data_IF_671257355641
#
_entry.id   IF_671257355641
#
_cell.length_a   1.000
_cell.length_b   1.000
_cell.length_c   1.000
_cell.angle_alpha   90.00
_cell.angle_beta   90.00
_cell.angle_gamma   90.00
#
_symmetry.space_group_name_H-M   'P 1'
#
loop_
_entity.id
_entity.type
_entity.pdbx_description
1 polymer ?
#
# COMPACT_ATOMS: atom_id res chain seq x y z
N UNK A 1 -82.29 42.38 -1.88
CA UNK A 1 -80.50 43.09 -2.08
C UNK A 1 -79.72 42.02 -1.83
N UNK A 2 -78.87 42.79 -3.13
CA UNK A 2 -78.12 41.57 -4.05
C UNK A 2 -76.89 41.05 -3.42
N UNK A 3 -76.38 40.09 -3.36
CA UNK A 3 -74.88 39.79 -2.88
C UNK A 3 -74.06 39.45 -4.42
N UNK A 4 -73.09 40.00 -4.22
CA UNK A 4 -71.65 40.36 -5.31
C UNK A 4 -70.95 38.99 -5.47
N UNK A 5 -70.96 38.40 -6.64
CA UNK A 5 -70.33 37.31 -6.94
C UNK A 5 -68.71 37.79 -7.20
N UNK A 6 -67.77 37.29 -6.66
CA UNK A 6 -66.29 37.36 -6.70
C UNK A 6 -65.87 36.46 -7.05
N UNK A 7 -65.37 36.02 -8.18
CA UNK A 7 -64.58 35.41 -9.42
C UNK A 7 -63.05 35.27 -8.87
N UNK A 8 -62.83 33.89 -8.16
CA UNK A 8 -61.24 34.09 -7.63
C UNK A 8 -60.51 32.83 -9.08
N UNK A 9 -59.81 34.15 -9.62
CA UNK A 9 -58.74 33.58 -10.60
C UNK A 9 -57.84 32.85 -9.83
N UNK A 10 -57.49 31.36 -9.78
CA UNK A 10 -56.35 30.73 -9.69
C UNK A 10 -55.05 30.53 -11.03
N UNK A 11 -54.11 31.38 -10.79
CA UNK A 11 -53.27 31.43 -11.13
C UNK A 11 -52.22 30.55 -11.52
N UNK A 12 -51.89 28.82 -11.52
CA UNK A 12 -51.08 27.87 -11.74
C UNK A 12 -50.49 28.61 -12.14
N UNK A 13 -48.82 28.46 -10.94
CA UNK A 13 -47.72 28.94 -11.74
C UNK A 13 -46.87 27.52 -11.53
N UNK A 14 -46.62 27.18 -12.87
CA UNK A 14 -46.11 25.86 -13.04
C UNK A 14 -44.61 26.03 -12.29
N UNK A 15 -43.83 25.73 -11.73
CA UNK A 15 -42.45 25.61 -11.35
C UNK A 15 -41.85 24.41 -12.53
N UNK A 16 -40.95 24.69 -13.31
CA UNK A 16 -40.22 24.00 -13.73
C UNK A 16 -38.67 23.62 -12.94
N UNK A 17 -38.76 22.85 -11.91
CA UNK A 17 -37.32 22.10 -11.53
C UNK A 17 -36.77 21.53 -13.13
N UNK A 18 -35.55 22.93 -12.89
CA UNK A 18 -34.60 22.13 -13.74
C UNK A 18 -33.42 21.05 -12.56
N UNK A 19 -33.88 20.22 -13.05
CA UNK A 19 -33.29 18.81 -12.13
C UNK A 19 -32.12 19.08 -12.54
N UNK A 20 -30.91 19.72 -12.28
CA UNK A 20 -29.37 19.29 -12.43
C UNK A 20 -29.23 17.35 -11.99
N UNK A 21 -29.18 16.48 -13.15
CA UNK A 21 -29.15 15.41 -12.97
C UNK A 21 -27.90 15.12 -12.16
N UNK A 22 -27.89 15.13 -11.10
CA UNK A 22 -26.88 14.52 -10.39
C UNK A 22 -26.59 12.94 -10.72
N UNK A 23 -25.79 12.19 -11.44
CA UNK A 23 -25.73 11.12 -11.46
C UNK A 23 -24.59 10.37 -9.96
N UNK A 24 -25.63 9.77 -9.55
CA UNK A 24 -24.32 9.44 -8.48
C UNK A 24 -23.11 8.69 -8.39
N UNK A 25 -22.05 8.55 -8.41
CA UNK A 25 -21.15 7.81 -8.85
C UNK A 25 -21.38 6.52 -8.74
N UNK A 26 -20.86 6.00 -10.14
CA UNK A 26 -20.90 4.46 -10.23
C UNK A 26 -20.25 3.92 -8.95
N UNK A 27 -21.00 2.58 -9.12
CA UNK A 27 -20.35 1.52 -7.67
C UNK A 27 -18.67 2.24 -7.94
N UNK A 28 -18.19 2.16 -6.74
CA UNK A 28 -16.57 2.35 -6.69
C UNK A 28 -16.06 0.91 -7.58
N UNK A 29 -14.82 0.90 -8.24
CA UNK A 29 -14.42 -0.36 -8.51
C UNK A 29 -14.42 -1.39 -7.14
N UNK A 30 -14.63 -2.69 -7.73
CA UNK A 30 -14.74 -3.75 -7.04
C UNK A 30 -13.57 -4.11 -6.44
N UNK A 31 -13.39 -3.66 -4.67
CA UNK A 31 -12.06 -3.86 -4.52
C UNK A 31 -11.31 -5.06 -4.68
N UNK A 32 -10.23 -4.94 -5.03
CA UNK A 32 -9.47 -6.62 -5.46
C UNK A 32 -9.60 -6.92 -4.39
N UNK A 33 -10.17 -8.35 -4.73
CA UNK A 33 -10.44 -9.29 -3.78
C UNK A 33 -9.30 -9.65 -2.43
N UNK A 34 -9.65 -9.40 -1.68
CA UNK A 34 -8.33 -9.40 -0.18
C UNK A 34 -8.17 -11.04 -0.63
N UNK A 35 -6.25 -10.52 -0.56
CA UNK A 35 -6.27 -12.18 -0.11
C UNK A 35 -6.53 -13.42 0.81
N UNK A 36 -6.84 -14.58 0.21
CA UNK A 36 -7.44 -15.51 1.78
C UNK A 36 -5.71 -15.37 2.68
N UNK A 37 -6.58 -16.26 3.84
CA UNK A 37 -5.24 -16.81 4.95
C UNK A 37 -4.23 -17.31 4.29
N UNK A 38 -4.35 -18.11 3.11
CA UNK A 38 -3.41 -19.16 2.99
C UNK A 38 -2.36 -18.59 1.91
N UNK A 39 -2.69 -17.57 1.48
CA UNK A 39 -1.68 -16.45 0.54
C UNK A 39 -1.13 -15.92 0.84
N UNK A 40 -0.97 -15.66 2.44
CA UNK A 40 0.10 -15.20 3.08
C UNK A 40 0.83 -15.70 4.10
N UNK A 41 2.43 -15.15 4.34
CA UNK A 41 3.03 -15.91 5.28
C UNK A 41 2.11 -15.91 7.03
N UNK A 42 2.15 -17.52 7.27
CA UNK A 42 2.04 -17.51 8.57
C UNK A 42 3.08 -16.62 9.40
N UNK A 43 2.02 -16.66 11.00
CA UNK A 43 3.26 -15.93 11.76
C UNK A 43 4.72 -16.63 12.55
N UNK A 44 4.64 -18.06 12.35
CA UNK A 44 5.32 -18.90 12.09
C UNK A 44 6.77 -18.68 11.52
N UNK A 45 6.31 -19.10 10.32
CA UNK A 45 7.02 -18.63 8.86
C UNK A 45 7.75 -16.74 8.92
N UNK A 46 6.73 -16.20 9.93
CA UNK A 46 7.33 -14.63 9.46
C UNK A 46 8.71 -14.51 10.70
N UNK A 47 8.38 -15.47 11.18
CA UNK A 47 8.86 -15.56 12.91
C UNK A 47 10.79 -16.61 12.25
N UNK A 48 10.34 -17.34 11.61
CA UNK A 48 11.92 -18.03 11.15
C UNK A 48 12.63 -16.83 10.47
N UNK A 49 11.79 -15.98 9.51
CA UNK A 49 12.41 -15.44 8.70
C UNK A 49 12.99 -14.45 9.17
N UNK A 50 12.56 -13.94 10.47
CA UNK A 50 13.00 -12.46 11.32
C UNK A 50 14.16 -13.04 11.66
N UNK A 51 14.29 -14.32 12.16
CA UNK A 51 15.40 -15.05 13.42
C UNK A 51 16.48 -15.49 12.06
N UNK A 52 16.64 -15.38 10.82
CA UNK A 52 17.38 -15.05 9.78
C UNK A 52 18.40 -13.91 9.71
N UNK A 53 17.65 -13.00 9.95
CA UNK A 53 18.37 -11.91 9.75
C UNK A 53 19.45 -11.20 10.78
N UNK A 54 19.95 -10.55 10.73
CA UNK A 54 21.23 -9.38 11.67
C UNK A 54 20.90 -9.68 13.34
N UNK A 55 21.28 -9.80 14.51
CA UNK A 55 20.71 -10.15 15.49
C UNK A 55 20.10 -8.38 15.82
N UNK A 56 19.17 -8.41 16.35
CA UNK A 56 18.88 -7.41 16.86
C UNK A 56 17.00 -7.48 16.86
N UNK A 57 16.74 -6.64 17.62
CA UNK A 57 14.82 -6.51 18.53
C UNK A 57 14.42 -6.13 17.01
N UNK A 58 13.94 -7.35 16.39
CA UNK A 58 13.08 -6.72 15.49
C UNK A 58 11.77 -7.25 15.10
N UNK A 59 10.80 -5.73 14.96
CA UNK A 59 9.73 -5.65 15.29
C UNK A 59 9.05 -5.76 13.82
N UNK A 60 7.79 -6.29 13.84
CA UNK A 60 6.91 -6.50 12.74
C UNK A 60 5.98 -4.93 12.43
N UNK A 61 6.59 -3.85 11.30
CA UNK A 61 5.82 -2.94 11.15
C UNK A 61 4.74 -2.35 10.03
N UNK A 62 4.92 -3.38 9.28
CA UNK A 62 3.90 -2.93 8.20
C UNK A 62 3.84 -4.64 7.00
N UNK A 63 3.16 -4.86 6.61
CA UNK A 63 2.85 -6.16 5.45
C UNK A 63 1.97 -5.77 4.65
N UNK A 64 2.37 -6.02 3.26
CA UNK A 64 1.44 -5.73 2.21
C UNK A 64 1.21 -6.88 1.36
N UNK A 65 0.69 -7.38 0.17
CA UNK A 65 0.77 -8.21 -1.00
C UNK A 65 0.44 -7.63 -2.35
N UNK A 66 0.68 -8.35 -3.38
CA UNK A 66 0.55 -8.44 -4.81
C UNK A 66 -1.03 -8.28 -5.31
N UNK A 67 -1.87 -7.43 -5.60
CA UNK A 67 -2.94 -7.98 -5.81
C UNK A 67 -3.38 -9.44 -6.45
N UNK A 68 -2.42 -10.14 -7.19
CA UNK A 68 -2.64 -11.64 -7.61
C UNK A 68 -2.94 -12.34 -5.99
N UNK A 69 -2.16 -12.20 -5.60
CA UNK A 69 -1.73 -13.17 -3.88
C UNK A 69 -0.58 -13.45 -3.96
N UNK A 70 0.57 -13.49 -4.84
CA UNK A 70 1.58 -14.12 -4.67
C UNK A 70 3.02 -13.78 -4.07
N UNK A 71 3.17 -12.41 -4.49
CA UNK A 71 4.39 -11.64 -3.79
C UNK A 71 3.45 -11.22 -2.57
N UNK A 72 4.42 -11.39 -1.14
CA UNK A 72 3.74 -10.97 0.19
C UNK A 72 5.27 -10.48 0.80
N UNK A 73 4.65 -8.97 1.32
CA UNK A 73 6.64 -8.94 2.28
C UNK A 73 5.65 -8.56 3.78
N UNK A 74 6.67 -8.56 4.12
CA UNK A 74 6.62 -8.25 5.86
C UNK A 74 8.01 -7.55 5.99
N UNK A 75 7.61 -6.08 6.38
CA UNK A 75 8.43 -5.01 6.81
C UNK A 75 8.97 -5.12 7.80
N UNK A 76 10.04 -5.38 8.72
CA UNK A 76 10.54 -5.13 10.08
C UNK A 76 11.38 -4.31 10.56
N UNK A 77 11.29 -3.53 11.50
CA UNK A 77 12.23 -2.44 12.36
C UNK A 77 12.56 -2.65 13.09
N UNK A 78 14.25 -2.45 13.42
CA UNK A 78 14.67 -2.90 14.74
C UNK A 78 15.25 -0.95 16.17
N UNK A 79 14.23 -0.80 16.14
CA UNK A 79 13.71 0.18 16.74
C UNK A 79 12.56 0.86 16.42
N UNK A 80 12.57 2.35 17.46
CA UNK A 80 11.37 3.32 17.56
C UNK A 80 11.65 4.67 16.51
N UNK A 81 13.12 5.11 16.36
CA UNK A 81 13.62 5.99 15.73
C UNK A 81 13.33 6.39 14.28
N UNK A 82 13.43 7.25 13.83
CA UNK A 82 12.81 7.68 12.46
C UNK A 82 13.68 6.90 11.77
N UNK A 83 15.39 6.68 11.72
CA UNK A 83 16.35 6.17 11.26
C UNK A 83 16.61 4.96 12.04
N UNK A 84 15.89 4.40 12.25
CA UNK A 84 16.02 2.48 13.06
C UNK A 84 16.33 1.98 11.79
N UNK A 85 17.23 0.43 11.90
CA UNK A 85 17.25 -0.32 10.53
C UNK A 85 16.12 -0.77 10.14
N UNK A 86 15.75 -1.25 9.03
CA UNK A 86 14.71 -1.54 8.56
C UNK A 86 14.90 -2.75 7.47
N UNK A 87 14.27 -4.33 7.51
CA UNK A 87 14.64 -4.82 6.50
C UNK A 87 13.10 -5.12 5.65
N UNK A 88 13.10 -5.35 4.33
CA UNK A 88 11.86 -6.30 4.00
C UNK A 88 11.97 -7.51 3.84
N UNK A 89 11.16 -7.98 4.15
CA UNK A 89 11.53 -10.05 3.64
C UNK A 89 10.28 -10.37 2.93
N UNK A 90 10.54 -10.98 1.67
CA UNK A 90 9.55 -11.43 1.16
C UNK A 90 9.09 -12.69 1.41
N UNK A 91 8.03 -13.16 0.32
CA UNK A 91 7.64 -14.74 0.68
C UNK A 91 6.94 -14.48 -0.60
N UNK A 92 6.91 -16.00 -1.31
CA UNK A 92 5.72 -16.44 -2.25
C UNK A 92 4.54 -17.14 -1.68
N UNK A 93 3.35 -16.40 -1.54
CA UNK A 93 2.90 -16.90 -0.22
C UNK A 93 2.88 -17.48 0.87
N UNK A 94 2.95 -18.15 1.51
CA UNK A 94 3.42 -18.46 2.61
C UNK A 94 5.03 -19.09 2.54
N UNK A 95 6.08 -19.29 1.27
CA UNK A 95 7.24 -19.77 1.04
C UNK A 95 8.62 -18.60 1.43
N UNK A 96 9.12 -17.98 2.15
CA UNK A 96 10.10 -17.48 2.29
C UNK A 96 10.88 -17.00 1.24
N UNK A 97 10.88 -15.95 0.94
CA UNK A 97 11.93 -16.06 -0.53
C UNK A 97 13.58 -15.35 0.05
N UNK A 98 13.28 -14.65 1.30
CA UNK A 98 14.25 -13.84 1.76
C UNK A 98 14.08 -12.62 1.67
N UNK A 99 15.34 -11.45 2.36
CA UNK A 99 14.90 -10.21 2.57
C UNK A 99 15.45 -9.83 0.72
N UNK A 100 14.93 -8.11 1.03
CA UNK A 100 15.54 -7.27 -0.48
C UNK A 100 16.37 -7.13 -0.85
N UNK A 101 17.48 -6.96 0.88
CA UNK A 101 18.97 -6.50 0.64
C UNK A 101 19.77 -7.50 1.54
N UNK A 102 21.02 -7.68 1.58
CA UNK A 102 21.45 -8.38 2.30
C UNK A 102 21.87 -7.98 3.84
N UNK A 103 21.89 -6.27 3.57
CA UNK A 103 21.99 -5.53 4.34
C UNK A 103 20.45 -5.03 4.73
N UNK A 104 20.16 -4.45 6.01
CA UNK A 104 18.84 -3.41 6.60
C UNK A 104 19.39 -2.02 6.17
N UNK A 105 18.24 -1.58 5.70
CA UNK A 105 18.89 -0.11 5.22
C UNK A 105 17.53 0.86 6.34
N UNK A 106 17.38 2.26 6.23
CA UNK A 106 16.68 3.06 6.83
C UNK A 106 15.89 3.20 5.77
N UNK A 107 14.63 3.99 6.63
CA UNK A 107 13.64 4.44 5.56
C UNK A 107 12.70 4.05 4.51
N UNK A 108 12.95 2.60 4.81
CA UNK A 108 11.91 1.81 4.04
C UNK A 108 10.16 1.97 3.62
N UNK A 109 9.82 1.73 2.46
CA UNK A 109 8.28 1.88 2.10
C UNK A 109 8.23 0.67 1.25
N UNK A 110 7.23 -0.07 1.20
CA UNK A 110 6.73 -0.85 0.06
C UNK A 110 5.27 -0.97 -0.21
N UNK A 111 4.92 -0.64 -1.52
CA UNK A 111 3.55 -0.57 -1.85
C UNK A 111 3.62 -1.71 -3.23
N UNK A 112 2.43 -2.13 -3.70
CA UNK A 112 2.23 -3.15 -4.41
C UNK A 112 1.88 -1.67 -6.16
N UNK A 113 2.48 -2.15 -7.11
CA UNK A 113 2.18 -1.84 -8.65
C UNK A 113 2.32 -2.75 -9.66
N UNK A 114 1.18 -2.65 -10.42
CA UNK A 114 0.72 -3.52 -10.90
C UNK A 114 -0.18 -4.69 -10.21
N UNK A 115 0.09 -5.76 -11.04
CA UNK A 115 -0.12 -6.84 -10.45
C UNK A 115 0.70 -7.83 -9.67
N UNK A 116 1.74 -7.95 -9.72
CA UNK A 116 2.55 -8.99 -9.41
C UNK A 116 4.13 -8.49 -8.83
N UNK A 117 3.87 -6.68 -8.71
CA UNK A 117 5.44 -6.27 -8.26
C UNK A 117 4.71 -5.60 -7.20
N UNK A 118 5.92 -6.04 -5.97
CA UNK A 118 6.40 -4.66 -5.02
C UNK A 118 7.30 -4.01 -5.46
N UNK A 119 6.66 -2.64 -5.12
CA UNK A 119 7.57 -1.24 -5.17
C UNK A 119 8.52 -1.12 -3.80
N UNK A 120 9.77 -1.21 -3.53
CA UNK A 120 10.11 -0.53 -2.44
C UNK A 120 10.81 0.56 -2.78
N UNK A 121 10.75 1.14 -1.85
CA UNK A 121 11.26 3.08 -1.83
C UNK A 121 12.31 2.99 -0.89
N UNK A 122 13.51 3.47 -1.54
CA UNK A 122 14.47 3.29 -0.10
C UNK A 122 14.80 5.23 -0.15
N UNK A 123 14.84 5.85 1.23
CA UNK A 123 15.36 6.61 1.45
C UNK A 123 16.90 6.87 1.72
N UNK A 124 17.81 8.06 2.41
CA UNK A 124 18.79 7.89 3.04
C UNK A 124 19.10 9.51 2.91
N UNK A 125 19.55 9.71 3.95
CA UNK A 125 20.48 11.15 4.42
C UNK A 125 21.02 11.98 3.33
N UNK A 126 21.14 13.13 2.76
CA UNK A 126 22.30 13.63 1.72
C UNK A 126 22.82 14.22 2.78
N UNK A 127 24.16 14.68 2.22
CA UNK A 127 24.86 16.38 3.21
C UNK A 127 24.19 16.21 4.43
N UNK A 128 23.81 17.40 5.02
CA UNK A 128 23.65 17.45 6.50
C UNK A 128 21.64 17.41 6.44
N UNK A 129 21.33 16.47 5.96
CA UNK A 129 19.56 15.54 6.04
C UNK A 129 19.80 16.07 7.41
N UNK A 130 18.37 16.21 8.21
CA UNK A 130 18.37 16.26 10.11
C UNK A 130 17.87 14.17 9.45
N UNK A 131 17.59 13.33 10.62
CA UNK A 131 17.21 12.48 10.78
C UNK A 131 15.96 12.01 10.45
N UNK A 132 14.80 12.74 10.80
CA UNK A 132 13.75 12.86 10.49
C UNK A 132 13.48 12.74 8.58
N UNK A 133 14.34 13.52 8.26
CA UNK A 133 13.33 13.58 6.78
C UNK A 133 14.86 14.05 5.65
N UNK A 134 15.39 12.44 5.41
CA UNK A 134 16.33 12.21 4.25
C UNK A 134 15.56 12.59 2.95
N UNK A 135 16.40 13.04 1.95
CA UNK A 135 16.36 13.60 0.67
C UNK A 135 16.73 12.86 -0.46
N UNK A 136 17.64 11.90 -0.48
CA UNK A 136 17.88 11.25 -1.42
C UNK A 136 16.59 9.85 -1.62
N UNK A 137 16.46 9.44 -2.54
CA UNK A 137 15.35 9.08 -2.62
C UNK A 137 15.49 7.85 -3.94
N UNK A 138 15.52 6.40 -3.96
CA UNK A 138 15.45 5.48 -5.02
C UNK A 138 14.10 4.12 -4.55
N UNK A 139 13.85 3.86 -5.89
CA UNK A 139 12.85 2.77 -5.64
C UNK A 139 13.13 1.40 -6.61
N UNK A 140 13.09 0.29 -6.59
CA UNK A 140 13.16 -0.71 -6.84
C UNK A 140 11.75 -2.16 -6.90
N UNK A 141 11.60 -2.15 -8.30
CA UNK A 141 10.85 -2.86 -8.08
C UNK A 141 11.15 -4.45 -7.46
N UNK A 142 10.17 -5.32 -7.35
CA UNK A 142 10.44 -6.64 -7.41
C UNK A 142 9.28 -7.39 -7.71
N UNK A 143 9.97 -8.86 -8.25
CA UNK A 143 9.26 -9.89 -8.74
C UNK A 143 9.16 -11.41 -8.09
N UNK A 144 8.61 -12.40 -8.15
CA UNK A 144 8.94 -13.21 -8.34
C UNK A 144 9.29 -14.54 -9.33
N UNK A 145 10.56 -14.55 -9.80
CA UNK A 145 10.54 -14.95 -10.95
C UNK A 145 10.14 -16.24 -11.28
N UNK A 146 10.79 -16.98 -12.95
CA UNK A 146 9.54 -18.44 -12.91
C UNK A 146 10.52 -19.25 -12.50
N UNK A 147 12.02 -18.95 -11.83
CA UNK A 147 12.48 -19.98 -10.99
C UNK A 147 12.24 -19.94 -9.72
N UNK A 148 10.95 -19.57 -9.01
CA UNK A 148 10.54 -19.42 -7.63
C UNK A 148 11.29 -18.29 -7.19
N UNK A 149 12.42 -17.74 -7.22
CA UNK A 149 12.83 -16.82 -6.19
C UNK A 149 12.92 -15.24 -6.58
N UNK A 150 12.91 -14.39 -5.41
CA UNK A 150 12.85 -12.97 -5.53
C UNK A 150 13.84 -12.13 -6.71
N UNK A 151 13.36 -11.29 -7.49
CA UNK A 151 14.33 -10.94 -8.13
C UNK A 151 13.39 -9.04 -8.19
N UNK A 152 15.05 -8.31 -8.39
CA UNK A 152 14.86 -6.85 -8.39
C UNK A 152 14.83 -6.46 -9.76
N UNK A 153 13.74 -6.25 -10.27
CA UNK A 153 14.09 -5.67 -11.72
C UNK A 153 14.65 -3.97 -11.75
N UNK A 154 14.97 -3.76 -10.89
CA UNK A 154 15.86 -2.35 -10.90
C UNK A 154 16.79 -2.80 -9.99
N UNK A 155 17.69 -1.70 -10.57
CA UNK A 155 19.22 -1.56 -9.60
C UNK A 155 18.77 -1.22 -8.33
N UNK A 156 19.53 -1.94 -7.03
CA UNK A 156 19.54 -1.21 -5.51
C UNK A 156 20.32 -0.28 -5.65
N UNK A 157 19.57 0.77 -4.96
CA UNK A 157 20.43 2.34 -4.64
C UNK A 157 21.74 1.69 -3.50
N UNK A 158 22.66 2.09 -3.93
CA UNK A 158 23.70 1.80 -3.09
C UNK A 158 24.25 3.62 -2.69
N UNK A 159 23.61 4.25 -1.90
CA UNK A 159 24.11 5.40 -1.71
C UNK A 159 25.47 5.85 -0.80
#
# INVERSE_FOLDING_TARGET
MRPLRLLAALVAIGLFAIGCGWSPPGPAPTSTQACGSTDAPSPEVVSQAIAGLPQAQWKESARGNTPDCRLNWVVVTAGDASDSPMQVLFFDRNNPLGPATPEPRTYINVISTGNDTAQVQYQWRQGQDPACCPTGIGTVRFQVGEDGKIKSLDPIPNP
#
